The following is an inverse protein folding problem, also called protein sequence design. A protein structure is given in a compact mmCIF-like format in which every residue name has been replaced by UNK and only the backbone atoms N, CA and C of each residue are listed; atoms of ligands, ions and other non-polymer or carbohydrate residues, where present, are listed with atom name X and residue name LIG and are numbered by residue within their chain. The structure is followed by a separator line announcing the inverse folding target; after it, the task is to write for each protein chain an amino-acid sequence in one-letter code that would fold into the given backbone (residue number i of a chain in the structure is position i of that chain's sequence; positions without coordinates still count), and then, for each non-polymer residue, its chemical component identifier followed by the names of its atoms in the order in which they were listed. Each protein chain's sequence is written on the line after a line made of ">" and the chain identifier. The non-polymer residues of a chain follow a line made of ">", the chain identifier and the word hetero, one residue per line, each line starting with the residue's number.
data_IF_804170547687
#
_entry.id   IF_804170547687
#
_cell.length_a   1.000
_cell.length_b   1.000
_cell.length_c   1.000
_cell.angle_alpha   90.00
_cell.angle_beta   90.00
_cell.angle_gamma   90.00
#
_symmetry.space_group_name_H-M   'P 1'
#
loop_
_entity.id
_entity.type
_entity.pdbx_description
1 polymer ?
#
# COMPACT_ATOMS: atom_id res chain seq x y z
N UNK A 1 12.56 80.47 26.37
CA UNK A 1 13.51 79.53 27.49
C UNK A 1 14.25 78.29 26.64
N UNK A 2 15.34 78.43 25.88
CA UNK A 2 16.32 77.85 26.73
C UNK A 2 15.67 76.57 27.64
N UNK A 3 16.33 75.51 27.25
CA UNK A 3 18.05 75.20 27.52
C UNK A 3 17.63 73.35 27.21
N UNK A 4 19.15 73.22 25.97
CA UNK A 4 20.17 73.14 26.15
C UNK A 4 20.09 71.23 25.90
N UNK A 5 21.02 70.79 24.99
CA UNK A 5 21.90 69.53 25.33
C UNK A 5 22.67 69.21 25.76
N UNK A 6 23.14 67.73 26.18
CA UNK A 6 24.11 67.53 26.48
C UNK A 6 24.68 65.82 26.27
N UNK A 7 25.28 64.98 25.50
CA UNK A 7 27.05 64.95 25.47
C UNK A 7 26.88 63.89 26.58
N UNK A 8 27.76 63.08 26.58
CA UNK A 8 28.49 62.54 25.35
C UNK A 8 29.16 61.18 25.85
N UNK A 9 29.82 60.34 25.27
CA UNK A 9 30.82 59.32 25.39
C UNK A 9 30.92 57.95 25.25
N UNK A 10 30.89 57.30 23.84
CA UNK A 10 31.66 56.47 23.15
C UNK A 10 32.68 55.75 24.25
N UNK A 11 32.94 54.24 24.53
CA UNK A 11 34.34 53.76 24.28
C UNK A 11 33.64 51.98 23.48
N UNK A 12 35.22 51.97 22.66
CA UNK A 12 34.98 50.66 22.29
C UNK A 12 35.54 49.35 23.53
N UNK A 13 34.86 48.17 23.34
CA UNK A 13 36.53 47.12 23.65
C UNK A 13 35.68 46.36 22.10
N UNK A 14 36.60 45.60 21.68
CA UNK A 14 37.16 44.44 20.90
C UNK A 14 37.04 43.30 21.83
N UNK A 15 36.98 41.86 21.48
CA UNK A 15 37.13 41.50 19.93
C UNK A 15 36.73 40.09 20.36
N UNK A 16 35.85 39.24 19.26
CA UNK A 16 35.96 37.95 19.00
C UNK A 16 35.53 37.08 17.64
N UNK A 17 36.52 36.63 17.12
CA UNK A 17 35.99 35.98 15.63
C UNK A 17 35.37 34.46 16.11
N UNK A 18 34.60 34.42 15.25
CA UNK A 18 34.06 33.03 14.88
C UNK A 18 33.38 32.61 13.55
N UNK A 19 33.87 33.09 12.20
CA UNK A 19 32.92 31.91 11.24
C UNK A 19 32.26 30.62 11.81
N UNK A 20 31.46 29.80 11.26
CA UNK A 20 30.65 29.01 11.42
C UNK A 20 29.40 29.01 10.04
N UNK A 21 29.74 29.61 8.89
CA UNK A 21 29.00 28.55 8.18
C UNK A 21 28.66 26.80 8.80
N UNK A 22 27.48 26.94 8.70
CA UNK A 22 27.44 25.45 8.68
C UNK A 22 25.56 25.50 8.56
N UNK A 23 24.95 25.67 7.98
CA UNK A 23 24.47 23.81 6.77
C UNK A 23 23.23 24.14 5.81
N UNK A 24 24.05 24.63 4.71
CA UNK A 24 23.11 24.58 3.62
C UNK A 24 22.79 23.22 3.21
N UNK A 25 22.13 22.15 4.00
CA UNK A 25 21.80 20.94 3.17
C UNK A 25 20.31 21.36 2.87
N UNK A 26 20.25 21.65 1.79
CA UNK A 26 19.33 21.06 0.77
C UNK A 26 18.80 19.84 1.57
N UNK A 27 18.08 19.31 2.09
CA UNK A 27 17.53 18.19 2.16
C UNK A 27 17.56 17.14 1.13
N UNK A 28 18.50 16.23 0.62
CA UNK A 28 19.06 15.00 -0.08
C UNK A 28 17.91 14.75 -0.18
N UNK A 29 17.19 14.22 -1.56
CA UNK A 29 15.87 13.83 -1.29
C UNK A 29 16.27 12.35 -0.99
N UNK A 30 15.52 11.58 0.05
CA UNK A 30 16.43 10.43 0.08
C UNK A 30 15.70 9.51 -1.33
N UNK A 31 16.68 8.63 -1.47
CA UNK A 31 16.33 7.67 -2.60
C UNK A 31 15.84 5.70 -2.03
N UNK A 32 14.77 5.35 -2.97
CA UNK A 32 14.93 3.89 -2.61
C UNK A 32 16.21 2.86 -3.33
N UNK A 33 16.50 2.15 -2.37
CA UNK A 33 17.07 1.16 -2.96
C UNK A 33 17.09 1.08 -4.50
N UNK A 34 17.45 -0.08 -4.99
CA UNK A 34 17.11 -0.38 -6.51
C UNK A 34 16.20 -1.69 -6.13
N UNK A 35 15.68 -1.89 -7.61
CA UNK A 35 14.76 -3.23 -7.49
C UNK A 35 15.25 -4.13 -7.17
N UNK A 36 16.09 -4.46 -7.48
CA UNK A 36 17.72 -5.76 -7.05
C UNK A 36 17.84 -5.75 -6.11
N UNK A 37 18.10 -4.72 -5.48
CA UNK A 37 18.48 -4.39 -3.91
C UNK A 37 17.24 -5.17 -2.88
N UNK A 38 16.42 -4.45 -3.30
CA UNK A 38 14.93 -4.77 -2.31
C UNK A 38 14.32 -6.46 -2.78
N UNK A 39 14.84 -6.87 -4.08
CA UNK A 39 14.07 -8.48 -4.29
C UNK A 39 15.13 -9.17 -3.80
N UNK A 40 16.50 -9.09 -3.47
CA UNK A 40 17.25 -9.64 -2.66
C UNK A 40 16.82 -9.58 -0.93
N UNK A 41 16.97 -8.32 -0.51
CA UNK A 41 16.22 -8.39 0.92
C UNK A 41 14.97 -9.27 1.15
N UNK A 42 13.83 -8.62 0.34
CA UNK A 42 12.71 -10.12 0.34
C UNK A 42 13.47 -11.49 0.43
N UNK A 43 13.64 -11.68 -0.50
CA UNK A 43 13.39 -13.21 -0.99
C UNK A 43 15.03 -13.82 -0.70
N UNK A 44 16.15 -12.86 0.02
CA UNK A 44 17.43 -13.57 0.12
C UNK A 44 17.97 -14.29 -1.26
N UNK A 45 19.50 -14.38 -1.16
CA UNK A 45 20.13 -15.07 -2.25
C UNK A 45 19.79 -16.05 -2.86
N UNK A 46 19.00 -16.33 -3.96
CA UNK A 46 18.50 -17.54 -4.93
C UNK A 46 17.95 -16.55 -5.93
N UNK A 47 19.30 -16.18 -6.62
CA UNK A 47 18.72 -15.89 -8.13
C UNK A 47 17.95 -16.98 -8.93
N UNK A 48 16.68 -16.38 -9.32
CA UNK A 48 16.35 -17.36 -10.43
C UNK A 48 14.85 -15.75 -10.79
N UNK A 49 15.18 -15.23 -11.85
CA UNK A 49 14.11 -14.29 -12.47
C UNK A 49 12.94 -15.56 -12.84
N UNK A 50 11.87 -15.65 -12.32
CA UNK A 50 10.30 -16.16 -12.83
C UNK A 50 10.10 -14.81 -13.59
N UNK A 51 9.79 -15.24 -15.29
CA UNK A 51 9.10 -14.43 -15.75
C UNK A 51 7.75 -14.15 -15.51
N UNK A 52 6.75 -12.89 -15.19
CA UNK A 52 5.66 -12.63 -14.85
C UNK A 52 5.34 -12.57 -16.02
N UNK A 53 3.94 -14.13 -16.19
CA UNK A 53 3.15 -14.11 -17.20
C UNK A 53 1.94 -13.16 -16.55
N UNK A 54 1.76 -11.56 -17.31
CA UNK A 54 0.88 -10.56 -17.14
C UNK A 54 -0.23 -11.34 -17.78
N UNK A 55 -1.08 -12.07 -16.72
CA UNK A 55 -2.49 -12.30 -16.61
C UNK A 55 -3.56 -10.73 -16.80
N UNK A 56 -3.55 -10.53 -17.89
CA UNK A 56 -4.32 -9.53 -18.00
C UNK A 56 -6.11 -9.06 -17.28
N UNK A 57 -5.85 -8.90 -16.25
CA UNK A 57 -7.05 -8.51 -15.40
C UNK A 57 -8.10 -7.94 -16.18
N UNK A 58 -9.48 -8.33 -16.24
CA UNK A 58 -10.23 -7.27 -16.72
C UNK A 58 -10.64 -6.57 -15.29
N UNK A 59 -10.60 -5.29 -15.36
CA UNK A 59 -11.60 -4.95 -14.08
C UNK A 59 -13.05 -4.44 -14.40
N UNK A 60 -13.80 -5.69 -14.72
CA UNK A 60 -15.31 -5.53 -14.27
C UNK A 60 -16.26 -5.39 -13.50
N UNK A 61 -16.56 -4.19 -13.50
CA UNK A 61 -17.46 -3.57 -13.03
C UNK A 61 -17.37 -4.04 -10.92
N UNK A 62 -17.32 -2.72 -10.44
CA UNK A 62 -17.05 -2.67 -8.68
C UNK A 62 -18.06 -3.52 -7.96
N UNK A 63 -19.11 -3.11 -8.60
CA UNK A 63 -21.17 -3.45 -8.01
C UNK A 63 -21.35 -5.11 -8.51
N UNK A 64 -21.96 -5.58 -7.11
CA UNK A 64 -22.30 -6.84 -7.13
C UNK A 64 -23.51 -7.15 -8.32
N UNK A 65 -23.41 -8.09 -9.06
CA UNK A 65 -23.82 -8.12 -10.98
C UNK A 65 -25.36 -8.25 -10.44
N UNK A 66 -26.44 -7.63 -10.99
CA UNK A 66 -27.65 -7.33 -11.04
C UNK A 66 -28.42 -8.52 -11.48
N UNK A 67 -27.66 -9.54 -11.97
CA UNK A 67 -28.13 -10.55 -12.58
C UNK A 67 -27.35 -11.67 -12.49
N UNK A 68 -27.12 -12.91 -11.47
CA UNK A 68 -25.96 -13.94 -11.19
C UNK A 68 -26.31 -15.30 -12.35
N UNK A 69 -27.51 -15.21 -13.27
CA UNK A 69 -27.89 -16.66 -13.91
C UNK A 69 -27.36 -16.73 -14.80
N UNK A 70 -26.42 -15.60 -15.74
CA UNK A 70 -26.26 -15.96 -17.57
C UNK A 70 -24.67 -15.36 -17.37
N UNK A 71 -23.61 -15.85 -16.16
CA UNK A 71 -22.17 -15.93 -16.36
C UNK A 71 -21.30 -16.79 -16.83
N UNK A 72 -22.30 -17.96 -17.84
CA UNK A 72 -21.43 -19.31 -17.67
C UNK A 72 -20.23 -18.84 -18.77
N UNK A 73 -19.59 -18.33 -19.51
CA UNK A 73 -18.89 -17.90 -20.62
C UNK A 73 -17.78 -17.09 -19.85
N UNK A 74 -18.09 -16.40 -18.07
CA UNK A 74 -16.95 -15.12 -17.68
C UNK A 74 -15.81 -16.23 -16.98
N UNK A 75 -15.04 -15.34 -16.44
CA UNK A 75 -13.85 -16.07 -15.51
C UNK A 75 -14.51 -16.60 -14.10
N UNK A 76 -13.87 -17.26 -13.87
CA UNK A 76 -14.18 -18.15 -12.59
C UNK A 76 -14.22 -17.28 -11.45
N UNK A 77 -13.80 -15.88 -11.60
CA UNK A 77 -13.81 -14.56 -10.38
C UNK A 77 -15.01 -14.16 -10.15
N UNK A 78 -15.79 -14.04 -11.96
CA UNK A 78 -17.09 -13.35 -11.99
C UNK A 78 -18.76 -14.30 -12.00
N UNK A 79 -18.33 -15.82 -11.75
CA UNK A 79 -19.14 -16.65 -12.07
C UNK A 79 -19.33 -16.95 -10.60
N UNK A 80 -18.53 -17.28 -9.67
CA UNK A 80 -18.41 -17.95 -8.51
C UNK A 80 -19.80 -16.94 -7.05
N UNK A 81 -20.43 -17.88 -6.25
CA UNK A 81 -21.50 -17.65 -5.60
C UNK A 81 -20.73 -16.54 -5.27
N UNK A 82 -19.66 -16.12 -5.05
CA UNK A 82 -18.96 -15.17 -4.12
C UNK A 82 -18.35 -14.26 -4.97
N UNK A 83 -18.47 -13.47 -6.68
CA UNK A 83 -17.68 -12.92 -7.02
C UNK A 83 -17.08 -11.79 -6.55
N UNK A 84 -15.93 -11.85 -7.06
CA UNK A 84 -15.10 -10.94 -6.83
C UNK A 84 -14.08 -10.30 -8.07
N UNK A 85 -13.55 -8.90 -7.55
CA UNK A 85 -12.60 -8.37 -9.02
C UNK A 85 -11.31 -8.23 -8.52
N UNK A 86 -9.72 -8.45 -8.81
CA UNK A 86 -8.78 -8.09 -8.61
C UNK A 86 -8.72 -6.62 -8.69
N UNK A 87 -7.77 -6.07 -8.00
CA UNK A 87 -7.77 -4.40 -7.91
C UNK A 87 -6.02 -4.25 -7.84
N UNK A 88 -5.33 -3.51 -7.89
CA UNK A 88 -3.84 -3.13 -7.28
C UNK A 88 -3.90 -2.51 -6.29
N UNK A 89 -3.33 -3.08 -5.28
CA UNK A 89 -3.12 -2.00 -3.49
C UNK A 89 -1.46 -1.39 -3.84
N UNK A 90 -2.04 -0.31 -4.32
CA UNK A 90 -0.81 0.32 -4.09
C UNK A 90 -0.24 0.93 -2.75
N UNK A 91 1.38 0.63 -2.80
CA UNK A 91 1.70 2.00 -1.22
C UNK A 91 3.09 1.48 -1.55
N UNK A 92 3.07 3.56 -1.09
CA UNK A 92 4.36 3.88 -1.62
C UNK A 92 5.80 3.85 -1.16
N UNK A 93 5.36 2.90 0.30
CA UNK A 93 5.94 2.40 0.94
C UNK A 93 6.47 1.28 2.10
N UNK A 94 5.84 0.47 0.95
CA UNK A 94 6.22 -0.96 0.68
C UNK A 94 6.84 -1.28 -0.65
N UNK A 95 7.93 -2.35 -0.28
CA UNK A 95 8.14 -3.50 -1.50
C UNK A 95 7.42 -4.68 -1.73
N UNK A 96 7.24 -5.57 -2.79
CA UNK A 96 6.88 -4.43 -3.99
C UNK A 96 5.25 -3.70 -3.48
N UNK A 97 6.00 -2.49 -4.13
CA UNK A 97 4.72 -1.68 -4.02
C UNK A 97 3.10 -2.00 -4.31
N UNK A 98 3.45 -2.54 -5.36
CA UNK A 98 2.08 -2.75 -6.41
C UNK A 98 1.68 -4.58 -5.88
N UNK A 99 0.45 -4.91 -4.98
CA UNK A 99 -0.25 -5.72 -4.87
C UNK A 99 -1.56 -6.46 -5.62
N UNK A 100 -1.25 -7.29 -6.26
CA UNK A 100 -3.01 -7.42 -6.69
C UNK A 100 -3.60 -8.37 -5.22
N UNK A 101 -4.51 -7.73 -5.24
CA UNK A 101 -5.58 -8.14 -4.26
C UNK A 101 -7.15 -8.13 -4.62
N UNK A 102 -7.74 -9.32 -3.97
CA UNK A 102 -9.36 -9.80 -4.23
C UNK A 102 -10.07 -8.88 -3.68
N UNK A 103 -11.14 -8.32 -4.02
CA UNK A 103 -12.21 -7.49 -3.50
C UNK A 103 -13.41 -7.94 -3.69
N UNK A 104 -14.19 -8.41 -2.49
CA UNK A 104 -15.95 -9.39 -3.02
C UNK A 104 -16.37 -7.91 -3.41
N UNK A 105 -17.64 -8.29 -4.68
CA UNK A 105 -18.10 -7.75 -5.23
C UNK A 105 -19.29 -7.53 -4.72
N UNK A 106 -20.17 -8.62 -3.64
CA UNK A 106 -21.29 -8.74 -3.26
C UNK A 106 -21.10 -9.17 -1.57
N UNK A 107 -22.04 -8.17 -0.62
CA UNK A 107 -22.10 -8.72 0.72
C UNK A 107 -22.02 -9.77 1.07
N UNK A 108 -23.16 -10.58 0.46
CA UNK A 108 -23.74 -12.09 0.28
C UNK A 108 -23.54 -12.63 -0.53
N UNK A 109 -23.63 -14.47 -0.59
CA UNK A 109 -23.36 -15.00 -1.39
C UNK A 109 -24.93 -15.32 -1.73
N UNK A 110 -24.73 -15.77 -3.70
CA UNK A 110 -25.62 -15.42 -4.90
C UNK A 110 -26.02 -16.67 -3.95
N UNK A 111 -27.27 -16.95 -4.68
CA UNK A 111 -28.07 -18.07 -5.09
C UNK A 111 -28.25 -18.57 -6.14
N UNK A 112 -27.79 -19.67 -6.92
CA UNK A 112 -27.26 -20.36 -8.13
C UNK A 112 -28.51 -20.36 -8.78
N UNK A 113 -29.75 -20.33 -7.85
CA UNK A 113 -31.06 -21.35 -8.38
C UNK A 113 -32.37 -20.00 -9.02
N UNK A 114 -31.76 -18.95 -8.10
CA UNK A 114 -32.77 -17.34 -7.89
C UNK A 114 -31.68 -16.20 -8.49
N UNK A 115 -32.48 -15.34 -8.94
CA UNK A 115 -32.45 -13.91 -9.19
C UNK A 115 -31.74 -12.95 -7.87
N UNK A 116 -31.37 -13.88 -6.48
CA UNK A 116 -31.42 -13.26 -4.92
C UNK A 116 -30.22 -13.98 -4.71
N UNK A 117 -29.94 -13.20 -3.01
CA UNK A 117 -28.88 -14.06 -2.52
C UNK A 117 -29.44 -15.21 -1.94
N UNK A 118 -28.54 -15.70 -0.85
CA UNK A 118 -28.78 -17.41 -0.04
C UNK A 118 -29.03 -16.18 1.23
N UNK A 119 -30.28 -16.44 1.83
CA UNK A 119 -30.88 -15.63 3.09
C UNK A 119 -31.17 -16.51 3.99
N UNK A 120 -31.10 -18.27 4.22
CA UNK A 120 -30.97 -18.90 5.28
C UNK A 120 -29.90 -20.13 5.04
N UNK A 121 -29.10 -20.83 5.35
CA UNK A 121 -28.10 -20.67 6.72
C UNK A 121 -27.87 -18.79 6.13
N UNK A 122 -27.69 -18.34 7.14
CA UNK A 122 -26.63 -17.29 7.12
C UNK A 122 -25.73 -16.85 6.59
N UNK A 123 -25.20 -16.66 5.17
CA UNK A 123 -24.02 -16.77 4.72
C UNK A 123 -23.20 -15.46 3.89
N UNK A 124 -21.99 -15.55 4.29
CA UNK A 124 -21.47 -14.11 3.43
C UNK A 124 -20.13 -13.94 2.63
N UNK A 125 -20.25 -13.37 1.71
CA UNK A 125 -19.13 -13.45 0.92
C UNK A 125 -17.78 -12.74 1.96
N UNK A 126 -16.59 -13.53 2.02
CA UNK A 126 -15.46 -13.52 3.02
C UNK A 126 -14.27 -13.46 1.90
N UNK A 127 -13.61 -12.40 2.36
CA UNK A 127 -12.57 -12.57 1.32
C UNK A 127 -11.38 -13.90 1.78
N UNK A 128 -10.52 -14.62 1.22
CA UNK A 128 -10.05 -15.87 1.34
C UNK A 128 -8.31 -15.01 1.26
N UNK A 129 -7.52 -14.74 2.36
CA UNK A 129 -6.40 -14.56 2.94
C UNK A 129 -5.49 -15.25 2.86
N UNK A 130 -4.23 -14.42 2.25
CA UNK A 130 -2.58 -15.38 1.66
C UNK A 130 -1.94 -14.16 2.39
N UNK A 131 -1.05 -15.02 3.59
CA UNK A 131 0.53 -14.07 4.27
C UNK A 131 1.49 -14.31 3.06
N UNK A 132 1.99 -12.89 2.86
CA UNK A 132 3.43 -13.11 2.32
C UNK A 132 4.07 -11.80 2.79
N UNK A 133 5.62 -12.17 2.19
CA UNK A 133 6.39 -11.18 3.13
C UNK A 133 6.45 -9.99 2.21
N UNK A 134 6.91 -8.75 2.67
CA UNK A 134 6.93 -7.65 2.15
C UNK A 134 7.91 -6.95 3.16
N UNK A 135 8.65 -5.62 2.00
CA UNK A 135 9.35 -4.91 2.44
C UNK A 135 8.71 -3.56 3.26
N UNK A 136 9.01 -2.97 4.39
CA UNK A 136 7.99 -1.53 4.61
C UNK A 136 9.30 -0.69 4.32
N UNK A 137 9.12 0.61 4.29
CA UNK A 137 10.11 1.70 4.23
C UNK A 137 9.67 2.16 5.38
N UNK A 138 11.25 2.14 6.01
CA UNK A 138 11.92 3.10 7.61
C UNK A 138 12.24 4.16 7.01
N UNK A 139 13.29 4.63 8.07
CA UNK A 139 14.10 5.38 7.95
C UNK A 139 14.92 5.97 6.68
N UNK A 140 14.91 6.86 6.59
CA UNK A 140 16.50 7.18 5.82
C UNK A 140 17.80 7.61 6.40
N UNK A 141 19.25 6.90 6.19
CA UNK A 141 19.84 6.84 6.23
C UNK A 141 20.97 6.88 5.56
N UNK A 142 21.98 8.17 5.87
CA UNK A 142 23.03 8.37 4.35
C UNK A 142 22.50 7.98 3.35
N UNK A 143 21.12 8.93 3.13
CA UNK A 143 20.54 9.39 1.77
C UNK A 143 19.71 8.58 1.09
N UNK A 144 19.66 7.25 1.92
CA UNK A 144 19.10 5.87 1.19
C UNK A 144 18.32 5.83 2.33
N UNK A 145 16.64 5.17 2.06
CA UNK A 145 15.70 4.85 2.99
C UNK A 145 15.96 2.86 3.41
N UNK A 146 16.18 2.62 4.55
CA UNK A 146 15.58 1.82 4.84
C UNK A 146 14.93 0.91 4.83
N UNK A 147 14.37 -0.66 4.53
CA UNK A 147 13.75 -1.54 4.13
C UNK A 147 13.78 -2.69 5.18
N UNK A 148 12.42 -2.78 5.96
CA UNK A 148 12.48 -3.87 6.73
C UNK A 148 10.98 -4.85 6.31
N UNK A 149 11.97 -6.02 6.89
CA UNK A 149 10.48 -7.05 6.57
C UNK A 149 9.78 -7.41 7.04
N UNK A 150 8.33 -7.63 6.81
CA UNK A 150 7.15 -7.65 7.33
C UNK A 150 6.20 -8.59 6.45
N UNK A 151 5.36 -9.38 7.83
CA UNK A 151 3.89 -9.96 6.72
C UNK A 151 3.03 -9.15 6.28
N UNK A 152 2.53 -9.60 5.17
CA UNK A 152 1.25 -8.24 4.43
C UNK A 152 0.07 -9.52 4.48
N UNK A 153 -1.06 -9.42 4.68
CA UNK A 153 -1.95 -10.56 4.53
C UNK A 153 -3.18 -9.49 3.08
N UNK A 154 -2.97 -10.45 2.33
CA UNK A 154 -3.35 -10.04 0.79
C UNK A 154 -4.79 -11.22 0.07
N UNK A 155 -5.79 -10.65 0.50
CA UNK A 155 -6.74 -10.94 0.04
C UNK A 155 -6.83 -11.75 -1.60
N UNK A 156 -6.69 -13.07 -1.76
CA UNK A 156 -5.90 -13.64 -2.92
C UNK A 156 -7.90 -13.82 -3.92
N UNK A 157 -9.44 -14.25 -3.32
CA UNK A 157 -10.41 -14.63 -3.68
C UNK A 157 -11.36 -14.04 -2.87
N UNK A 158 -12.30 -15.12 -3.16
CA UNK A 158 -14.08 -14.55 -2.36
C UNK A 158 -14.71 -15.53 -1.93
N UNK A 159 -14.90 -16.07 -1.14
CA UNK A 159 -15.53 -17.72 -1.13
C UNK A 159 -16.91 -16.87 -0.72
N UNK A 160 -17.93 -18.41 -0.35
CA UNK A 160 -19.42 -17.90 0.22
C UNK A 160 -19.06 -18.62 1.78
N UNK A 161 -19.30 -18.43 2.89
CA UNK A 161 -19.20 -18.75 3.99
C UNK A 161 -20.01 -18.17 5.34
N UNK A 162 -19.85 -19.63 5.47
CA UNK A 162 -21.00 -19.36 6.94
C UNK A 162 -20.85 -18.00 8.09
N UNK A 163 -22.01 -17.49 7.63
CA UNK A 163 -21.43 -16.16 8.91
C UNK A 163 -21.30 -16.92 10.21
N UNK A 164 -20.34 -16.18 11.00
CA UNK A 164 -19.93 -16.59 11.97
C UNK A 164 -20.88 -16.02 13.42
N UNK A 165 -21.45 -16.90 13.89
CA UNK A 165 -22.55 -16.73 15.36
C UNK A 165 -21.64 -15.71 16.40
N UNK A 166 -22.25 -14.36 16.47
CA UNK A 166 -21.55 -13.07 17.01
C UNK A 166 -22.41 -13.49 18.06
#
# INVERSE_FOLDING_TARGET
>A
MRIKRNADASNLDQADTATEEADATATEACRDPSEGELHEMLHGITGSGTERNEIKHSYLNNTCPGSPLNRYQEPLKSRALCPFVMETDTDVERYPQDILSARCACPDCINPYINDFIRNPGVDCKPVVREMETLRRGQCVGGVYRYEKQTTKVPVACVCARRLAV
#
